data_IF_328000477742
#
_entry.id   IF_328000477742
#
_cell.length_a   1.000
_cell.length_b   1.000
_cell.length_c   1.000
_cell.angle_alpha   90.00
_cell.angle_beta   90.00
_cell.angle_gamma   90.00
#
_symmetry.space_group_name_H-M   'P 1'
#
loop_
_entity.id
_entity.type
_entity.pdbx_description
1 polymer ?
#
# COMPACT_ATOMS: atom_id res chain seq x y z
N UNK A 1 -37.84 24.42 28.89
CA UNK A 1 -37.75 23.47 28.51
C UNK A 1 -37.92 23.22 27.29
N UNK A 2 -38.23 23.87 25.94
CA UNK A 2 -38.17 23.89 24.58
C UNK A 2 -36.07 23.69 24.19
N UNK A 3 -35.49 24.83 24.46
CA UNK A 3 -34.23 24.72 24.85
C UNK A 3 -33.65 23.48 24.82
N UNK A 4 -33.59 22.80 25.77
CA UNK A 4 -32.57 21.45 26.32
C UNK A 4 -33.31 20.44 25.32
N UNK A 5 -34.34 20.50 24.99
CA UNK A 5 -34.96 19.37 23.79
C UNK A 5 -33.86 20.00 22.40
N UNK A 6 -33.84 20.86 21.71
CA UNK A 6 -33.31 21.46 20.88
C UNK A 6 -31.78 21.27 21.10
N UNK A 7 -30.98 21.55 22.06
CA UNK A 7 -29.73 20.53 21.97
C UNK A 7 -29.41 19.82 22.33
N UNK A 8 -30.29 18.75 23.01
CA UNK A 8 -30.13 17.57 23.07
C UNK A 8 -30.23 16.67 21.82
N UNK A 9 -31.17 16.99 20.87
CA UNK A 9 -31.36 16.74 19.42
C UNK A 9 -30.02 16.50 18.47
N UNK A 10 -29.76 17.94 18.56
CA UNK A 10 -28.37 18.56 17.88
C UNK A 10 -27.05 17.45 18.66
N UNK A 11 -27.47 17.35 19.42
CA UNK A 11 -26.05 16.47 20.42
C UNK A 11 -26.51 14.85 19.44
N UNK A 12 -27.39 14.66 19.36
CA UNK A 12 -27.81 13.21 18.97
C UNK A 12 -27.37 13.27 17.13
N UNK A 13 -27.66 13.87 16.42
CA UNK A 13 -27.37 14.48 15.45
C UNK A 13 -26.05 14.47 14.97
N UNK A 14 -25.33 15.21 15.95
CA UNK A 14 -23.90 15.02 15.69
C UNK A 14 -22.84 13.87 15.91
N UNK A 15 -23.22 13.51 17.18
CA UNK A 15 -22.96 11.77 16.92
C UNK A 15 -22.99 11.05 16.67
N UNK A 16 -24.83 10.52 15.33
CA UNK A 16 -25.01 10.19 15.03
C UNK A 16 -24.13 10.20 13.65
N UNK A 17 -23.67 11.17 13.16
CA UNK A 17 -22.75 12.03 11.78
C UNK A 17 -21.29 11.38 12.04
N UNK A 18 -21.19 11.81 13.22
CA UNK A 18 -19.91 10.92 13.41
C UNK A 18 -19.62 9.41 13.40
N UNK A 19 -20.63 8.99 13.97
CA UNK A 19 -20.40 7.57 14.00
C UNK A 19 -20.62 6.97 12.01
N UNK A 20 -21.31 7.75 11.14
CA UNK A 20 -21.38 7.55 10.03
C UNK A 20 -20.11 7.29 9.20
N UNK A 21 -19.35 8.36 9.64
CA UNK A 21 -18.36 8.87 9.16
C UNK A 21 -16.90 7.27 9.07
N UNK A 22 -16.74 6.79 10.70
CA UNK A 22 -16.22 5.57 11.06
C UNK A 22 -16.69 4.73 9.82
N UNK A 23 -17.62 4.56 9.15
CA UNK A 23 -18.01 3.50 8.31
C UNK A 23 -17.37 3.63 6.92
N UNK A 24 -16.54 4.30 6.48
CA UNK A 24 -15.73 4.48 5.41
C UNK A 24 -14.75 2.96 5.06
N UNK A 25 -15.04 2.43 4.09
CA UNK A 25 -13.60 1.04 4.12
C UNK A 25 -12.73 1.42 4.06
N UNK A 26 -12.38 0.72 5.15
CA UNK A 26 -10.40 0.53 5.07
C UNK A 26 -10.13 -0.34 3.79
N UNK A 27 -8.98 -0.20 3.44
CA UNK A 27 -8.65 -1.10 2.34
C UNK A 27 -8.33 -2.20 2.75
N UNK A 28 -8.11 -3.72 2.62
CA UNK A 28 -7.75 -4.31 2.78
C UNK A 28 -5.76 -4.64 3.07
N UNK A 29 -5.32 -4.55 1.80
CA UNK A 29 -3.92 -4.03 1.98
C UNK A 29 -3.50 -2.73 1.33
N UNK A 30 -2.32 -3.04 1.08
CA UNK A 30 -1.57 -2.26 -0.08
C UNK A 30 -0.60 -2.72 -0.21
N UNK A 31 0.36 -2.46 -1.79
CA UNK A 31 0.99 -2.75 -2.62
C UNK A 31 2.10 -1.52 -1.96
N UNK A 32 3.24 -2.41 -1.69
CA UNK A 32 4.78 -1.33 -1.75
C UNK A 32 5.71 -1.84 -3.19
N UNK A 33 6.40 -0.56 -2.86
CA UNK A 33 7.56 -0.67 -4.13
C UNK A 33 9.10 -0.40 -3.53
N UNK A 34 9.42 -1.78 -3.95
CA UNK A 34 10.53 -2.03 -2.75
C UNK A 34 11.24 -1.16 -3.78
N UNK A 35 11.96 -0.18 -2.52
CA UNK A 35 13.63 0.65 -2.16
C UNK A 35 14.34 -0.31 -2.35
N UNK A 36 15.49 -0.72 -2.86
CA UNK A 36 16.49 -1.39 -3.01
C UNK A 36 17.60 -0.51 -3.39
N UNK A 37 19.53 -0.53 -2.50
CA UNK A 37 20.06 0.17 -3.06
C UNK A 37 21.12 0.29 -3.83
N UNK A 38 21.27 -1.59 -4.82
CA UNK A 38 21.98 -1.92 -5.54
C UNK A 38 21.88 -1.34 -7.12
N UNK A 39 21.88 -0.35 -7.48
CA UNK A 39 21.38 0.06 -8.86
C UNK A 39 20.10 0.60 -9.12
N UNK A 40 20.52 0.80 -10.64
CA UNK A 40 19.13 1.09 -11.21
C UNK A 40 17.96 2.17 -10.80
N UNK A 41 16.88 2.15 -10.97
CA UNK A 41 15.56 3.27 -10.99
C UNK A 41 14.70 2.62 -9.70
N UNK A 42 14.78 2.26 -9.24
CA UNK A 42 13.59 1.82 -8.30
C UNK A 42 12.23 2.53 -8.54
N UNK A 43 11.96 3.67 -8.76
CA UNK A 43 11.51 4.39 -8.57
C UNK A 43 10.89 5.11 -10.01
N UNK A 44 11.08 4.44 -10.46
CA UNK A 44 10.23 4.28 -12.42
C UNK A 44 8.98 3.83 -12.42
N UNK A 45 8.35 5.21 -13.10
CA UNK A 45 6.75 4.83 -12.72
C UNK A 45 6.11 4.83 -11.96
N UNK A 46 6.56 5.47 -10.94
CA UNK A 46 5.49 5.70 -9.79
C UNK A 46 4.09 5.97 -9.92
N UNK A 47 3.95 7.54 -10.50
CA UNK A 47 2.72 8.43 -10.79
C UNK A 47 1.95 7.20 -12.03
N UNK A 48 2.58 5.92 -12.50
CA UNK A 48 1.43 5.63 -13.90
C UNK A 48 1.21 4.06 -13.35
N UNK A 49 2.14 3.31 -13.35
CA UNK A 49 2.66 1.80 -13.22
C UNK A 49 1.09 1.57 -12.36
N UNK A 50 1.81 1.25 -11.01
CA UNK A 50 1.39 0.37 -9.82
C UNK A 50 -0.25 1.40 -9.76
N UNK A 51 0.06 2.66 -9.63
CA UNK A 51 -1.60 3.80 -9.36
C UNK A 51 -2.66 3.21 -10.79
N UNK A 52 -2.30 2.70 -11.87
CA UNK A 52 -3.37 2.43 -12.97
C UNK A 52 -3.43 0.74 -12.81
N UNK A 53 -2.70 0.15 -12.25
CA UNK A 53 -3.05 -0.94 -11.92
C UNK A 53 -3.76 -1.50 -10.83
N UNK A 54 -3.67 -0.78 -10.00
CA UNK A 54 -4.40 -0.63 -8.57
C UNK A 54 -6.09 -0.14 -8.84
N UNK A 55 -6.14 1.28 -9.94
CA UNK A 55 -7.41 1.40 -10.17
C UNK A 55 -8.18 0.73 -10.75
N UNK A 56 -7.22 -0.35 -12.04
CA UNK A 56 -8.11 -1.04 -12.22
C UNK A 56 -8.59 -2.14 -11.88
N UNK A 57 -7.91 -2.58 -10.97
CA UNK A 57 -8.40 -4.01 -9.95
C UNK A 57 -9.55 -3.49 -9.23
N UNK A 58 -9.61 -2.48 -8.44
CA UNK A 58 -10.29 -1.91 -7.85
C UNK A 58 -11.61 -1.65 -8.67
N UNK A 59 -11.49 -0.83 -9.91
CA UNK A 59 -13.08 -0.57 -10.22
C UNK A 59 -13.46 -2.07 -11.17
N UNK A 60 -12.66 -2.67 -11.80
CA UNK A 60 -13.08 -4.01 -12.64
C UNK A 60 -13.09 -5.13 -12.26
N UNK A 61 -12.75 -5.88 -11.02
CA UNK A 61 -12.56 -6.97 -10.34
C UNK A 61 -12.89 -6.98 -8.69
N UNK A 62 -13.69 -5.53 -8.53
CA UNK A 62 -13.83 -5.31 -6.95
C UNK A 62 -12.78 -5.25 -5.75
N UNK A 63 -11.27 -4.99 -6.10
CA UNK A 63 -10.90 -5.32 -5.39
C UNK A 63 -10.56 -4.17 -4.40
N UNK A 64 -10.08 -4.58 -3.12
CA UNK A 64 -10.19 -3.39 -2.09
C UNK A 64 -8.41 -2.77 -1.80
N UNK A 65 -7.75 -2.27 -2.73
CA UNK A 65 -6.15 -2.04 -2.97
C UNK A 65 -6.20 -0.61 -2.17
N UNK A 66 -5.49 -0.10 -1.56
CA UNK A 66 -5.28 0.98 -1.04
C UNK A 66 -4.82 1.98 -2.48
N UNK A 67 -5.23 3.13 -2.60
CA UNK A 67 -5.20 3.22 -3.90
C UNK A 67 -3.79 4.05 -4.16
N UNK A 68 -2.80 4.01 -3.43
CA UNK A 68 -1.53 4.72 -2.78
C UNK A 68 -0.64 3.61 -2.93
N UNK A 69 0.13 3.51 -3.73
CA UNK A 69 1.70 1.95 -3.24
C UNK A 69 2.58 2.75 -1.61
N UNK A 70 3.02 1.72 -1.34
CA UNK A 70 3.74 2.11 -0.07
C UNK A 70 5.50 2.28 -0.84
N UNK A 71 6.25 2.52 -0.16
CA UNK A 71 7.81 2.49 -0.48
C UNK A 71 8.14 1.83 0.78
N UNK A 72 8.58 0.91 0.28
CA UNK A 72 9.47 -0.26 1.60
C UNK A 72 11.19 -0.31 0.80
N UNK A 73 11.51 -0.23 2.35
CA UNK A 73 13.38 -0.86 2.15
C UNK A 73 13.47 -2.17 2.20
N UNK A 74 14.40 -2.80 1.29
CA UNK A 74 14.72 -4.22 1.32
C UNK A 74 15.30 -4.87 2.95
N UNK A 75 15.72 -4.07 3.68
CA UNK A 75 16.16 -4.36 5.38
C UNK A 75 15.05 -4.28 6.27
N UNK A 76 14.16 -3.45 5.54
CA UNK A 76 13.18 -2.73 6.68
C UNK A 76 11.74 -4.50 7.18
N UNK A 77 11.72 -4.21 8.77
CA UNK A 77 10.56 -5.29 9.09
C UNK A 77 9.51 -4.74 8.68
N UNK A 78 9.06 -3.50 7.66
CA UNK A 78 7.66 -3.25 7.49
C UNK A 78 7.89 -4.02 5.72
N UNK A 79 8.66 -4.82 5.84
CA UNK A 79 8.50 -5.21 4.46
C UNK A 79 7.19 -6.57 4.65
N UNK A 80 7.20 -6.77 5.66
CA UNK A 80 6.15 -8.27 6.06
C UNK A 80 5.28 -7.46 6.69
N UNK A 81 4.81 -6.16 6.15
CA UNK A 81 3.16 -5.75 6.45
C UNK A 81 2.87 -5.88 5.15
N UNK A 82 3.73 -5.97 3.84
CA UNK A 82 2.88 -6.14 2.62
C UNK A 82 2.87 -7.07 1.73
N UNK A 83 1.46 -7.79 1.50
CA UNK A 83 1.70 -9.15 1.01
C UNK A 83 2.19 -9.39 -0.22
N UNK A 84 1.60 -8.39 -1.17
CA UNK A 84 2.55 -8.08 -2.47
C UNK A 84 3.21 -6.68 -2.68
N UNK A 85 4.78 -7.19 -2.58
CA UNK A 85 5.36 -6.16 -3.36
C UNK A 85 5.98 -5.91 -4.64
N UNK A 86 5.67 -4.89 -5.43
CA UNK A 86 6.35 -4.57 -6.44
C UNK A 86 7.96 -3.97 -6.52
N UNK A 87 8.80 -4.58 -7.84
CA UNK A 87 10.33 -4.21 -7.90
C UNK A 87 10.32 -3.87 -9.28
N UNK A 88 10.79 -2.50 -9.89
CA UNK A 88 10.95 -2.08 -10.80
C UNK A 88 12.31 -1.82 -11.15
N UNK A 89 13.16 -1.07 -12.44
CA UNK A 89 13.99 -0.30 -12.18
C UNK A 89 14.84 -1.03 -13.83
N UNK A 90 15.70 -0.39 -13.88
CA UNK A 90 16.78 -0.58 -14.98
C UNK A 90 18.27 -1.08 -14.84
N UNK A 91 18.81 -1.92 -15.64
CA UNK A 91 20.13 -2.83 -15.20
C UNK A 91 20.16 -3.13 -14.12
N UNK A 92 21.49 -3.59 -13.52
CA UNK A 92 21.48 -4.12 -12.37
C UNK A 92 21.45 -4.19 -11.15
N UNK A 93 20.10 -4.66 -10.37
CA UNK A 93 19.95 -5.16 -9.17
C UNK A 93 20.79 -5.41 -8.27
N UNK A 94 21.58 -5.15 -7.24
CA UNK A 94 22.33 -5.61 -6.34
C UNK A 94 21.79 -5.89 -4.94
N UNK A 95 21.93 -6.84 -4.42
CA UNK A 95 21.01 -6.63 -2.87
C UNK A 95 22.92 -7.27 -1.99
N UNK A 96 22.75 -6.50 -0.51
CA UNK A 96 24.13 -7.32 -0.17
C UNK A 96 23.19 -8.46 0.56
N UNK A 97 23.97 -9.11 1.57
CA UNK A 97 23.87 -10.44 2.42
C UNK A 97 22.80 -10.08 3.12
N UNK A 98 22.82 -9.03 3.78
CA UNK A 98 21.20 -8.60 4.63
C UNK A 98 20.25 -8.54 3.79
N UNK A 99 20.23 -7.79 2.54
CA UNK A 99 18.66 -7.34 1.85
C UNK A 99 18.59 -8.42 1.62
N UNK A 100 19.09 -9.64 0.94
CA UNK A 100 18.86 -10.67 0.46
C UNK A 100 18.35 -11.69 1.47
N UNK A 101 18.94 -11.86 2.52
CA UNK A 101 18.67 -12.26 3.58
C UNK A 101 17.20 -12.30 4.36
N UNK A 102 16.89 -10.86 4.36
CA UNK A 102 15.67 -10.39 4.80
C UNK A 102 14.43 -10.79 3.73
N UNK A 103 15.02 -10.66 2.32
CA UNK A 103 14.19 -10.76 1.16
C UNK A 103 13.70 -12.60 1.34
N UNK A 104 15.02 -13.18 1.38
CA UNK A 104 14.17 -14.40 1.14
C UNK A 104 13.43 -15.37 2.63
N UNK A 105 13.46 -14.08 4.15
CA UNK A 105 12.63 -14.57 5.07
C UNK A 105 11.16 -13.81 4.24
N UNK A 106 11.06 -12.99 4.03
CA UNK A 106 10.14 -12.64 3.26
C UNK A 106 9.21 -13.20 2.48
N UNK A 107 9.99 -13.64 1.28
CA UNK A 107 9.23 -14.47 0.46
C UNK A 107 8.95 -16.08 0.88
N UNK A 108 9.71 -16.71 1.94
CA UNK A 108 9.49 -17.75 2.43
C UNK A 108 8.30 -17.99 3.74
N UNK A 109 8.09 -16.59 4.22
CA UNK A 109 6.73 -16.31 5.04
C UNK A 109 5.37 -16.01 4.28
N UNK A 110 5.45 -16.47 2.80
CA UNK A 110 4.35 -16.16 1.70
C UNK A 110 4.44 -14.77 1.76
N UNK A 111 5.42 -14.07 1.33
CA UNK A 111 5.33 -12.61 0.30
C UNK A 111 5.13 -12.82 -0.48
N UNK A 112 4.65 -11.82 -1.87
CA UNK A 112 4.73 -12.00 -3.36
C UNK A 112 5.57 -10.77 -3.60
N UNK A 113 6.79 -11.18 -4.51
CA UNK A 113 7.37 -10.43 -5.09
C UNK A 113 7.55 -10.32 -6.72
N UNK A 114 6.90 -9.10 -7.15
CA UNK A 114 6.38 -8.92 -8.68
C UNK A 114 7.60 -8.04 -8.80
N UNK A 115 8.36 -8.34 -10.08
CA UNK A 115 9.81 -8.12 -10.83
C UNK A 115 9.50 -7.33 -12.26
N UNK A 116 9.61 -6.30 -12.26
CA UNK A 116 9.27 -5.71 -13.55
C UNK A 116 10.53 -5.11 -14.27
N UNK A 117 11.31 -5.93 -15.25
CA UNK A 117 12.67 -4.99 -16.11
C UNK A 117 11.70 -4.21 -16.88
N UNK A 118 11.61 -3.20 -16.60
CA UNK A 118 11.24 -1.72 -17.69
C UNK A 118 11.95 -1.41 -18.92
N UNK A 119 13.34 -2.49 -19.20
CA UNK A 119 14.61 -1.96 -19.99
C UNK A 119 13.80 -2.86 -21.28
N UNK A 120 13.43 -1.53 -22.17
CA UNK A 120 12.68 -2.24 -23.46
C UNK A 120 11.67 -2.57 -23.92
#
# INVERSE_FOLDING_TARGET
MSIVKTTFTICLLSLSLSLLSSLAPTSSYQIAVMQYNGGGDWYANLETSLPNLIKFCNTNLNMNIEKEQAIVQVESMELFNYPFVHMTGHGNVVFSNEEAENLRKYLIAGGFLHIDDNYG
#
